data_IF_469719437585
#
_entry.id   IF_469719437585
#
_cell.length_a   1.000
_cell.length_b   1.000
_cell.length_c   1.000
_cell.angle_alpha   90.00
_cell.angle_beta   90.00
_cell.angle_gamma   90.00
#
_symmetry.space_group_name_H-M   'P 1'
#
loop_
_entity.id
_entity.type
_entity.pdbx_description
1 polymer ?
#
# COMPACT_ATOMS: atom_id res chain seq x y z
N UNK A 1 -5.12 1.66 13.73
CA UNK A 1 -4.06 2.87 12.91
C UNK A 1 -4.40 3.00 11.55
N UNK A 2 -4.42 4.45 11.20
CA UNK A 2 -4.58 4.79 9.97
C UNK A 2 -3.23 5.23 9.90
N UNK A 3 -2.04 4.66 8.80
CA UNK A 3 -0.85 5.20 7.87
C UNK A 3 -1.10 5.73 6.62
N UNK A 4 -0.69 6.45 6.82
CA UNK A 4 -0.67 7.51 5.84
C UNK A 4 0.90 7.43 4.83
N UNK A 5 1.23 6.89 3.25
CA UNK A 5 2.14 6.58 3.29
C UNK A 5 2.71 7.66 2.52
N UNK A 6 2.10 8.95 2.03
CA UNK A 6 2.65 10.02 1.74
C UNK A 6 3.63 11.08 2.64
N UNK A 7 3.14 10.74 4.04
CA UNK A 7 3.97 11.35 4.71
C UNK A 7 5.25 10.70 5.08
N UNK A 8 5.92 9.65 4.85
CA UNK A 8 6.77 8.76 5.11
C UNK A 8 7.92 8.22 4.06
N UNK A 9 8.05 8.56 3.13
CA UNK A 9 8.63 8.77 1.90
C UNK A 9 10.12 9.03 2.10
N UNK A 10 10.18 9.77 3.23
CA UNK A 10 11.93 10.33 3.42
C UNK A 10 12.39 8.97 4.21
N UNK A 11 11.72 8.21 5.16
CA UNK A 11 12.93 7.17 5.76
C UNK A 11 12.18 5.46 5.23
N UNK A 12 12.89 5.10 4.07
CA UNK A 12 13.50 3.64 4.00
C UNK A 12 15.06 3.57 3.36
N UNK A 13 15.50 3.77 3.95
CA UNK A 13 17.44 3.72 3.71
C UNK A 13 17.72 3.11 4.74
N UNK A 14 17.94 2.06 5.20
CA UNK A 14 19.14 1.07 6.01
C UNK A 14 17.94 0.05 6.86
N UNK A 15 17.90 -0.85 6.31
CA UNK A 15 18.12 -1.92 7.47
C UNK A 15 18.08 -2.82 8.40
N UNK A 16 18.20 -1.73 9.38
CA UNK A 16 18.33 -2.14 10.64
C UNK A 16 16.79 -2.25 11.67
N UNK A 17 16.19 -1.34 10.88
CA UNK A 17 14.40 -1.06 11.19
C UNK A 17 13.56 -2.06 11.05
N UNK A 18 13.56 -3.30 10.51
CA UNK A 18 13.48 -4.33 9.73
C UNK A 18 12.61 -5.22 11.06
N UNK A 19 13.06 -5.53 12.22
CA UNK A 19 12.53 -6.35 13.20
C UNK A 19 11.40 -5.67 14.05
N UNK A 20 11.49 -4.46 14.44
CA UNK A 20 10.47 -3.56 15.60
C UNK A 20 9.26 -3.20 14.41
N UNK A 21 9.24 -3.14 12.96
CA UNK A 21 8.29 -2.71 12.05
C UNK A 21 7.16 -4.35 11.96
N UNK A 22 7.90 -5.41 11.88
CA UNK A 22 7.01 -6.21 11.62
C UNK A 22 5.90 -6.62 12.60
N UNK A 23 6.11 -6.47 13.81
CA UNK A 23 4.99 -6.52 14.77
C UNK A 23 3.93 -5.36 14.57
N UNK A 24 4.57 -4.14 14.04
CA UNK A 24 3.18 -3.47 13.88
C UNK A 24 2.75 -3.70 12.42
N UNK A 25 3.03 -3.35 11.63
CA UNK A 25 2.08 -4.41 10.55
C UNK A 25 1.27 -5.48 10.41
N UNK A 26 1.69 -6.22 10.86
CA UNK A 26 0.54 -7.35 11.54
C UNK A 26 -0.85 -6.59 12.56
N UNK A 27 -0.76 -5.30 12.53
CA UNK A 27 -1.92 -4.56 12.98
C UNK A 27 -2.39 -4.06 12.19
N UNK A 28 -1.94 -3.61 10.80
CA UNK A 28 -2.48 -2.84 9.79
C UNK A 28 -3.75 -3.05 9.33
N UNK A 29 -4.69 -2.36 9.31
CA UNK A 29 -6.07 -2.61 9.17
C UNK A 29 -6.15 -1.46 7.84
N UNK A 30 -5.98 -0.24 7.71
CA UNK A 30 -5.75 0.56 7.08
C UNK A 30 -4.63 1.13 6.17
N UNK A 31 -4.87 1.44 5.00
CA UNK A 31 -3.71 1.47 3.92
C UNK A 31 -3.85 2.97 3.26
N UNK A 32 -3.28 4.13 3.35
CA UNK A 32 -3.49 5.25 2.72
C UNK A 32 -1.96 5.28 1.82
N UNK A 33 -2.18 6.12 0.66
CA UNK A 33 -1.23 6.25 -0.70
C UNK A 33 -1.88 7.13 -1.54
N UNK A 34 -1.25 8.09 -0.98
CA UNK A 34 -1.65 9.68 -1.75
C UNK A 34 -0.34 9.98 -2.33
N UNK A 35 -0.43 11.12 -3.16
CA UNK A 35 0.48 12.34 -3.62
C UNK A 35 1.61 11.92 -3.86
N UNK A 36 1.67 10.32 -4.72
CA UNK A 36 3.13 9.45 -5.29
C UNK A 36 2.86 9.23 -6.79
N UNK A 37 3.76 10.40 -7.73
CA UNK A 37 3.51 10.16 -8.97
C UNK A 37 4.55 9.02 -9.42
N UNK A 38 5.01 9.05 -8.94
CA UNK A 38 6.21 7.79 -9.42
C UNK A 38 6.17 6.25 -8.72
N UNK A 39 4.92 6.34 -7.61
CA UNK A 39 4.61 4.96 -7.33
C UNK A 39 4.38 4.12 -8.09
N UNK A 40 5.60 2.59 -8.84
CA UNK A 40 4.41 1.64 -9.48
C UNK A 40 3.95 0.70 -9.25
N UNK A 41 4.26 0.56 -7.65
CA UNK A 41 4.01 -0.96 -7.17
C UNK A 41 3.84 -0.93 -5.49
N UNK A 42 3.18 -2.01 -5.09
CA UNK A 42 2.94 -2.14 -3.60
C UNK A 42 3.81 -2.84 -3.05
N UNK A 43 3.69 -3.39 -1.54
CA UNK A 43 3.95 -3.93 -0.80
C UNK A 43 3.70 -5.47 -1.07
N UNK A 44 4.20 -6.37 -0.62
CA UNK A 44 3.67 -7.60 -0.80
C UNK A 44 2.65 -8.18 -0.69
N UNK A 45 1.79 -9.39 -0.64
CA UNK A 45 1.00 -9.46 -0.51
C UNK A 45 0.65 -10.03 1.25
N UNK A 46 1.66 -10.57 1.73
CA UNK A 46 2.04 -11.01 2.83
C UNK A 46 1.70 -9.82 3.74
N UNK A 47 2.14 -8.99 3.60
CA UNK A 47 2.08 -7.54 3.91
C UNK A 47 0.63 -6.70 4.09
N UNK A 48 -0.10 -7.10 3.01
CA UNK A 48 -1.33 -6.82 3.02
C UNK A 48 -2.53 -8.05 3.31
N UNK A 49 -1.83 -8.48 4.02
CA UNK A 49 -3.20 -9.88 4.52
C UNK A 49 -4.08 -8.89 5.49
N UNK A 50 -3.81 -8.73 6.21
CA UNK A 50 -4.82 -7.94 7.59
C UNK A 50 -5.01 -6.65 7.11
N UNK A 51 -5.17 -6.43 6.35
CA UNK A 51 -5.54 -5.13 5.53
C UNK A 51 -7.07 -5.09 5.26
N UNK A 52 -8.08 -4.64 5.75
CA UNK A 52 -9.63 -3.80 5.73
C UNK A 52 -9.73 -3.18 4.72
N UNK A 53 -9.05 -1.79 4.57
CA UNK A 53 -9.21 -0.68 3.95
C UNK A 53 -8.12 -0.40 2.88
N UNK A 54 -7.52 -0.13 1.89
CA UNK A 54 -6.96 0.45 0.77
C UNK A 54 -7.38 1.67 0.71
N UNK A 55 -6.65 3.12 0.42
CA UNK A 55 -7.17 4.01 -0.03
C UNK A 55 -5.79 4.46 -1.00
N UNK A 56 -6.00 4.57 -2.58
CA UNK A 56 -4.79 5.59 -3.29
C UNK A 56 -5.18 6.47 -3.88
N UNK A 57 -4.94 7.89 -4.03
CA UNK A 57 -5.00 8.85 -4.41
C UNK A 57 -4.12 9.42 -5.30
N UNK A 58 -4.40 10.10 -5.97
CA UNK A 58 -2.83 11.26 -6.53
C UNK A 58 -1.97 10.31 -7.01
N UNK A 59 -1.57 9.31 -7.34
CA UNK A 59 -0.98 7.93 -7.65
C UNK A 59 -1.17 7.81 -9.54
N UNK A 60 -0.99 8.11 -10.51
CA UNK A 60 -1.35 7.56 -11.55
C UNK A 60 -0.59 6.67 -11.88
N UNK A 61 0.42 6.55 -12.28
CA UNK A 61 1.59 5.17 -12.62
C UNK A 61 0.66 3.52 -11.87
N UNK A 62 0.31 3.44 -10.30
CA UNK A 62 0.06 2.52 -9.28
C UNK A 62 -1.58 2.46 -9.50
N UNK A 63 -2.10 3.86 -9.82
CA UNK A 63 -3.42 3.39 -10.63
C UNK A 63 -3.67 2.68 -12.01
N UNK A 64 -2.92 2.91 -12.12
CA UNK A 64 -2.80 2.24 -14.03
C UNK A 64 -2.87 1.39 -13.93
N UNK A 65 -1.67 0.08 -13.11
CA UNK A 65 -1.09 -0.84 -12.14
C UNK A 65 -2.41 -1.98 -11.81
N UNK A 66 -2.98 -1.07 -10.87
CA UNK A 66 -4.22 -1.40 -9.86
C UNK A 66 -5.40 -1.35 -10.77
N UNK A 67 -5.65 -0.29 -11.98
CA UNK A 67 -6.97 -0.66 -12.32
C UNK A 67 -7.22 -2.04 -13.09
N UNK A 68 -6.07 -2.85 -13.49
CA UNK A 68 -6.49 -3.81 -14.41
C UNK A 68 -6.37 -4.96 -13.86
N UNK A 69 -7.13 -5.81 -13.81
CA UNK A 69 -7.78 -7.23 -12.95
C UNK A 69 -7.05 -8.62 -13.64
N UNK A 70 -6.08 -7.97 -14.57
CA UNK A 70 -4.96 -9.01 -15.09
C UNK A 70 -3.46 -8.52 -14.39
N UNK A 71 -3.40 -7.67 -13.79
CA UNK A 71 -1.97 -6.63 -13.18
C UNK A 71 -1.78 -7.62 -12.19
N UNK A 72 -0.53 -7.60 -12.35
CA UNK A 72 0.35 -7.83 -10.67
C UNK A 72 -0.26 -7.14 -9.28
N UNK A 73 -0.12 -5.57 -9.49
CA UNK A 73 -0.90 -5.39 -8.64
C UNK A 73 -2.08 -5.60 -8.01
N UNK A 74 -3.49 -5.58 -8.46
CA UNK A 74 -4.51 -6.21 -8.72
C UNK A 74 -4.64 -7.25 -8.10
N UNK A 75 -3.81 -8.38 -8.07
CA UNK A 75 -3.11 -9.76 -7.20
C UNK A 75 -2.76 -9.64 -6.02
N UNK A 76 -2.25 -8.45 -5.67
CA UNK A 76 -1.82 -7.90 -4.13
C UNK A 76 -3.16 -7.39 -3.59
N UNK A 77 -3.72 -6.34 -3.99
CA UNK A 77 -5.06 -6.05 -3.52
C UNK A 77 -6.68 -6.17 -3.25
N UNK A 78 -6.88 -7.45 -4.36
CA UNK A 78 -7.96 -7.94 -4.71
C UNK A 78 -8.46 -8.57 -3.51
N UNK A 79 -7.85 -9.15 -2.58
CA UNK A 79 -8.75 -10.05 -1.24
C UNK A 79 -8.82 -9.07 -0.14
N UNK A 80 -8.66 -7.46 -0.38
CA UNK A 80 -8.71 -6.15 0.39
C UNK A 80 -10.52 -6.04 0.49
N UNK A 81 -10.97 -6.10 1.43
CA UNK A 81 -12.51 -5.83 1.47
C UNK A 81 -13.29 -4.62 0.62
N UNK A 82 -12.16 -3.51 1.21
CA UNK A 82 -12.64 -2.27 0.63
C UNK A 82 -11.60 -1.74 0.13
N UNK A 83 -11.20 -1.32 -1.21
CA UNK A 83 -10.20 -0.66 -1.71
C UNK A 83 -10.70 0.47 -2.49
N UNK A 84 -10.48 1.49 -1.95
CA UNK A 84 -10.70 3.02 -3.06
C UNK A 84 -9.82 3.56 -3.52
N UNK A 85 -10.06 3.44 -5.27
CA UNK A 85 -8.55 4.13 -5.83
C UNK A 85 -9.20 5.33 -6.95
N UNK A 86 -8.51 6.48 -6.26
CA UNK A 86 -8.77 7.69 -7.31
C UNK A 86 -10.14 8.81 -6.81
N UNK A 87 -11.07 7.76 -5.78
CA UNK A 87 -12.05 8.83 -4.86
C UNK A 87 -13.43 8.73 -5.83
#
# INVERSE_FOLDING_TARGET
MHYDICSSVQIMASVTLFLILFQDLASLKELDIGKCPKLTSLPEKDVLLLLGFLHIYSCPLLKEECSSDKSREWSKISHIPLAEIDG
#
